data_IF_970859872653
#
_entry.id   IF_970859872653
#
_cell.length_a   1.000
_cell.length_b   1.000
_cell.length_c   1.000
_cell.angle_alpha   90.00
_cell.angle_beta   90.00
_cell.angle_gamma   90.00
#
_symmetry.space_group_name_H-M   'P 1'
#
loop_
_entity.id
_entity.type
_entity.pdbx_description
1 polymer ?
#
# COMPACT_ATOMS: atom_id res chain seq x y z
N UNK A 1 70.48 35.53 26.02
CA UNK A 1 70.55 36.32 27.07
C UNK A 1 69.14 37.77 26.51
N UNK A 2 68.76 37.74 27.18
CA UNK A 2 67.26 39.11 27.34
C UNK A 2 66.35 39.25 26.61
N UNK A 3 65.07 38.76 27.04
CA UNK A 3 64.13 40.01 27.03
C UNK A 3 63.78 40.69 26.19
N UNK A 4 62.43 40.67 25.58
CA UNK A 4 61.04 40.92 26.80
C UNK A 4 60.19 41.99 25.72
N UNK A 5 58.77 41.20 25.63
CA UNK A 5 57.29 41.78 26.44
C UNK A 5 55.80 41.98 25.69
N UNK A 6 54.96 41.43 26.38
CA UNK A 6 53.87 42.15 26.98
C UNK A 6 52.77 43.17 25.42
N UNK A 7 51.61 42.17 25.08
CA UNK A 7 50.75 43.26 24.76
C UNK A 7 49.45 42.27 25.18
N UNK A 8 48.52 42.90 26.10
CA UNK A 8 47.10 42.38 26.77
C UNK A 8 46.08 42.60 25.59
N UNK A 9 45.02 41.88 26.10
CA UNK A 9 43.56 42.32 26.27
C UNK A 9 42.93 41.02 25.94
N UNK A 10 42.04 40.51 27.45
CA UNK A 10 41.48 39.33 27.61
C UNK A 10 39.71 39.77 26.38
N UNK A 11 39.30 38.38 26.81
CA UNK A 11 37.58 38.22 26.94
C UNK A 11 36.97 37.42 27.32
N UNK A 12 36.60 38.03 28.75
CA UNK A 12 35.00 37.32 29.26
C UNK A 12 34.68 35.97 29.03
N UNK A 13 34.42 35.30 30.21
CA UNK A 13 34.09 34.30 30.62
C UNK A 13 32.50 34.13 29.96
N UNK A 14 32.11 33.00 29.61
CA UNK A 14 30.78 32.52 30.30
C UNK A 14 30.50 30.32 30.00
N UNK A 15 30.47 30.28 31.13
CA UNK A 15 30.62 28.74 31.72
C UNK A 15 29.48 28.03 30.41
N UNK A 16 29.65 26.79 30.23
CA UNK A 16 29.26 25.85 29.63
C UNK A 16 29.42 24.61 30.62
N UNK A 17 27.90 24.03 31.53
CA UNK A 17 27.97 23.44 32.64
C UNK A 17 28.27 22.16 31.81
N UNK A 18 28.99 21.25 32.11
CA UNK A 18 28.68 19.97 31.93
C UNK A 18 27.80 18.95 32.99
N UNK A 19 26.88 18.52 32.77
CA UNK A 19 26.39 17.03 33.66
C UNK A 19 25.90 16.13 32.91
N UNK A 20 26.83 14.46 32.92
CA UNK A 20 26.12 13.31 32.91
C UNK A 20 25.22 13.02 32.33
N UNK A 21 26.06 12.03 31.73
CA UNK A 21 25.12 10.43 31.57
C UNK A 21 24.31 10.03 32.38
N UNK A 22 23.62 9.36 31.67
CA UNK A 22 22.35 8.61 31.87
C UNK A 22 22.57 7.12 31.80
N UNK A 23 22.27 6.24 32.64
CA UNK A 23 22.30 4.36 31.56
C UNK A 23 20.82 3.77 30.98
N UNK A 24 21.49 2.93 30.17
CA UNK A 24 21.11 1.49 29.75
C UNK A 24 19.49 1.26 29.38
N UNK A 25 19.28 1.40 28.44
CA UNK A 25 18.41 0.74 27.66
C UNK A 25 17.82 -0.83 28.98
N UNK A 26 16.26 -0.63 28.87
CA UNK A 26 16.02 -1.76 28.87
C UNK A 26 14.36 -1.38 28.32
N UNK A 27 13.60 -2.53 27.55
CA UNK A 27 11.87 -2.37 27.20
C UNK A 27 11.18 -2.34 26.09
N UNK A 28 11.20 -3.40 25.06
CA UNK A 28 10.23 -3.15 24.12
C UNK A 28 10.80 -2.53 22.61
N UNK A 29 11.52 -2.90 21.92
CA UNK A 29 11.54 -2.61 20.79
C UNK A 29 10.08 -3.28 20.15
N UNK A 30 9.27 -2.57 19.80
CA UNK A 30 7.85 -3.17 18.85
C UNK A 30 8.56 -4.05 18.05
N UNK A 31 8.57 -5.16 17.84
CA UNK A 31 8.98 -5.64 16.60
C UNK A 31 8.27 -4.96 15.30
N UNK A 32 8.86 -4.90 14.47
CA UNK A 32 8.10 -4.49 13.35
C UNK A 32 6.90 -5.34 12.52
N UNK A 33 5.93 -5.05 12.91
CA UNK A 33 4.79 -5.11 12.48
C UNK A 33 4.31 -4.76 11.44
N UNK A 34 4.81 -6.13 10.67
CA UNK A 34 4.55 -5.93 9.10
C UNK A 34 3.10 -5.47 8.50
N UNK A 35 2.86 -4.43 8.67
CA UNK A 35 1.09 -3.99 8.37
C UNK A 35 0.84 -4.22 7.07
N UNK A 36 1.00 -5.71 6.93
CA UNK A 36 0.21 -6.32 5.46
C UNK A 36 -0.85 -7.14 5.62
N UNK A 37 -1.27 -7.61 6.79
CA UNK A 37 -2.25 -8.64 7.86
C UNK A 37 -3.54 -7.98 7.16
N UNK A 38 -4.26 -6.66 7.48
CA UNK A 38 -4.75 -6.04 8.16
C UNK A 38 -5.96 -5.65 7.05
N UNK A 39 -5.70 -5.84 5.97
CA UNK A 39 -6.27 -5.93 4.52
C UNK A 39 -7.40 -6.43 4.08
N UNK A 40 -7.07 -7.80 4.43
CA UNK A 40 -7.66 -9.19 3.81
C UNK A 40 -9.03 -9.43 5.15
N UNK A 41 -9.39 -8.82 5.70
CA UNK A 41 -10.78 -8.33 6.73
C UNK A 41 -11.83 -7.24 6.04
N UNK A 42 -11.08 -6.14 5.18
CA UNK A 42 -11.78 -5.49 4.77
C UNK A 42 -12.99 -5.43 3.70
N UNK A 43 -13.81 -6.28 4.16
CA UNK A 43 -15.02 -6.67 3.17
C UNK A 43 -15.67 -5.35 2.32
N UNK A 44 -15.13 -4.34 2.23
CA UNK A 44 -15.09 -3.23 1.38
C UNK A 44 -15.61 -3.30 -0.65
N UNK A 45 -14.91 -4.11 -0.96
CA UNK A 45 -14.96 -4.07 -2.50
C UNK A 45 -16.41 -4.95 -2.50
N UNK A 46 -16.38 -6.06 -1.91
CA UNK A 46 -18.13 -6.58 -1.78
C UNK A 46 -19.51 -5.99 -1.28
N UNK A 47 -18.96 -4.94 -0.84
CA UNK A 47 -19.92 -4.30 0.33
C UNK A 47 -20.40 -2.84 -0.86
N UNK A 48 -19.61 -2.73 -1.86
CA UNK A 48 -19.90 -2.18 -3.17
C UNK A 48 -21.57 -2.10 -4.25
N UNK A 49 -21.34 -3.59 -3.82
CA UNK A 49 -22.55 -3.82 -4.60
C UNK A 49 -24.09 -3.96 -3.98
N UNK A 50 -23.63 -3.60 -2.91
CA UNK A 50 -25.02 -3.38 -1.47
C UNK A 50 -24.95 -2.08 -1.91
N UNK A 51 -24.87 -0.92 -2.77
CA UNK A 51 -24.94 0.44 -2.77
C UNK A 51 -26.56 0.25 -3.69
N UNK A 52 -27.30 1.02 -3.20
CA UNK A 52 -28.80 1.16 -3.75
C UNK A 52 -29.12 2.48 -4.22
N UNK A 53 -28.52 2.87 -5.22
CA UNK A 53 -29.66 3.83 -6.09
C UNK A 53 -30.40 4.60 -6.22
N UNK A 54 -30.75 5.57 -5.90
CA UNK A 54 -32.52 6.04 -6.10
C UNK A 54 -32.85 6.16 -7.33
N UNK A 55 -34.31 5.34 -7.64
CA UNK A 55 -35.08 5.81 -8.90
C UNK A 55 -34.50 6.46 -9.83
N UNK A 56 -34.40 6.10 -11.31
CA UNK A 56 -34.06 7.33 -12.61
C UNK A 56 -34.97 8.04 -12.66
N UNK A 57 -35.30 9.03 -13.14
CA UNK A 57 -36.14 10.00 -13.58
C UNK A 57 -36.10 9.59 -15.30
N UNK A 58 -37.83 9.66 -15.51
CA UNK A 58 -37.84 9.27 -17.57
C UNK A 58 -37.02 9.89 -18.40
N UNK A 59 -36.57 11.10 -17.93
CA UNK A 59 -35.72 12.03 -18.91
C UNK A 59 -33.99 11.62 -18.32
N UNK A 60 -34.10 10.64 -17.68
CA UNK A 60 -32.29 10.51 -17.46
C UNK A 60 -31.71 9.05 -18.57
N UNK A 61 -30.79 9.03 -18.72
CA UNK A 61 -30.55 8.42 -19.42
C UNK A 61 -30.23 7.15 -18.86
N UNK A 62 -30.24 5.36 -19.02
CA UNK A 62 -30.09 4.35 -18.65
C UNK A 62 -28.30 4.23 -18.00
N UNK A 63 -28.40 4.08 -16.75
CA UNK A 63 -27.42 4.11 -15.68
C UNK A 63 -26.81 2.44 -15.82
N UNK A 64 -25.33 2.40 -16.50
CA UNK A 64 -24.70 1.06 -16.42
C UNK A 64 -24.45 0.28 -15.26
N UNK A 65 -24.87 -0.91 -15.29
CA UNK A 65 -24.81 -1.88 -13.86
C UNK A 65 -23.20 -2.10 -13.86
N UNK A 66 -22.57 -1.62 -12.34
CA UNK A 66 -21.37 -1.78 -12.15
C UNK A 66 -21.44 -3.43 -11.31
N UNK A 67 -20.59 -3.70 -11.41
CA UNK A 67 -20.66 -5.27 -10.81
C UNK A 67 -18.94 -5.21 -9.90
N UNK A 68 -18.85 -5.56 -8.86
CA UNK A 68 -18.04 -5.68 -7.98
C UNK A 68 -17.57 -7.10 -7.34
N UNK A 69 -16.37 -7.87 -7.98
CA UNK A 69 -16.36 -9.39 -7.26
C UNK A 69 -14.92 -9.16 -7.35
N UNK A 70 -14.19 -10.15 -6.05
CA UNK A 70 -13.02 -10.15 -5.92
C UNK A 70 -12.62 -11.87 -5.22
N UNK A 71 -11.93 -12.34 -4.95
CA UNK A 71 -11.33 -13.66 -4.49
C UNK A 71 -10.19 -13.34 -3.65
N UNK A 72 -10.38 -13.91 -2.20
CA UNK A 72 -9.54 -13.63 -1.34
C UNK A 72 -8.32 -14.75 -1.13
N UNK A 73 -7.66 -14.59 -0.60
CA UNK A 73 -6.50 -15.74 -0.16
C UNK A 73 -5.59 -16.78 -1.58
N UNK A 74 -5.73 -15.63 -2.19
CA UNK A 74 -4.63 -16.59 -3.54
C UNK A 74 -3.35 -16.58 -3.17
N UNK A 75 -2.98 -18.11 -3.17
CA UNK A 75 -1.41 -18.17 -2.98
C UNK A 75 -0.73 -18.11 -4.10
N UNK A 76 -0.39 -16.62 -4.39
CA UNK A 76 0.59 -16.21 -5.54
C UNK A 76 1.00 -15.20 -5.53
N UNK A 77 2.26 -14.47 -6.46
CA UNK A 77 2.46 -13.43 -6.20
C UNK A 77 1.50 -11.98 -6.75
N UNK A 78 1.53 -10.41 -6.01
CA UNK A 78 1.10 -9.63 -6.21
C UNK A 78 1.42 -8.73 -7.80
N UNK A 79 2.29 -9.32 -7.54
CA UNK A 79 3.36 -8.24 -8.83
C UNK A 79 3.04 -9.11 -10.60
N UNK A 80 3.02 -10.68 -10.53
CA UNK A 80 3.16 -11.42 -11.37
C UNK A 80 1.08 -11.22 -11.86
N UNK A 81 0.14 -11.05 -10.59
CA UNK A 81 -1.14 -11.03 -10.66
C UNK A 81 -1.56 -9.68 -11.73
N UNK A 82 -0.38 -8.49 -10.89
CA UNK A 82 -1.01 -7.30 -11.36
C UNK A 82 -0.69 -7.03 -13.43
N UNK A 83 0.30 -7.73 -13.76
CA UNK A 83 0.70 -8.29 -14.98
C UNK A 83 -0.88 -8.62 -15.35
N UNK A 84 -1.11 -9.78 -15.23
CA UNK A 84 -2.34 -10.49 -15.55
C UNK A 84 -3.67 -9.85 -15.52
N UNK A 85 -3.39 -8.79 -14.72
CA UNK A 85 -4.92 -7.86 -14.40
C UNK A 85 -4.85 -6.70 -16.01
N UNK A 86 -3.73 -6.37 -15.99
CA UNK A 86 -3.17 -4.71 -16.87
C UNK A 86 -3.72 -5.39 -18.07
N UNK A 87 -3.12 -7.00 -18.41
CA UNK A 87 -3.36 -7.49 -19.87
C UNK A 87 -4.67 -7.22 -20.71
N UNK A 88 -5.66 -7.74 -19.62
CA UNK A 88 -6.90 -7.71 -19.83
C UNK A 88 -7.99 -6.59 -19.34
N UNK A 89 -7.20 -5.45 -19.00
CA UNK A 89 -7.57 -4.28 -18.50
C UNK A 89 -8.21 -3.99 -20.14
N UNK A 90 -9.75 -3.33 -20.03
CA UNK A 90 -10.39 -2.77 -21.12
C UNK A 90 -10.41 -3.09 -22.37
N UNK A 91 -10.21 -5.14 -22.66
CA UNK A 91 -11.05 -6.23 -23.33
C UNK A 91 -12.26 -6.18 -23.14
N UNK A 92 -13.03 -6.62 -23.61
CA UNK A 92 -14.46 -7.02 -23.48
C UNK A 92 -14.21 -8.75 -22.49
N UNK A 93 -15.23 -8.90 -22.06
CA UNK A 93 -15.44 -10.36 -20.95
C UNK A 93 -15.24 -11.21 -22.15
N UNK A 94 -15.66 -12.02 -23.54
CA UNK A 94 -15.38 -13.11 -23.88
C UNK A 94 -13.69 -12.51 -24.45
N UNK A 95 -13.49 -11.83 -25.27
CA UNK A 95 -11.74 -11.52 -25.46
C UNK A 95 -10.76 -11.54 -24.46
N UNK A 96 -11.08 -11.18 -23.15
CA UNK A 96 -10.47 -11.56 -21.78
C UNK A 96 -10.19 -13.00 -21.69
N UNK A 97 -11.52 -13.92 -21.63
CA UNK A 97 -11.40 -14.91 -21.44
C UNK A 97 -10.58 -15.53 -22.43
N UNK A 98 -10.66 -15.63 -23.64
CA UNK A 98 -10.00 -15.95 -24.73
C UNK A 98 -8.80 -16.25 -24.40
N UNK A 99 -8.43 -15.01 -24.15
CA UNK A 99 -6.37 -14.42 -23.62
C UNK A 99 -6.29 -15.67 -22.66
N UNK A 100 -7.11 -15.50 -21.73
CA UNK A 100 -6.97 -16.12 -20.12
C UNK A 100 -6.88 -17.54 -20.38
N UNK A 101 -7.80 -18.11 -21.23
CA UNK A 101 -7.84 -19.67 -21.52
C UNK A 101 -6.41 -20.46 -21.99
N UNK A 102 -5.63 -19.64 -22.91
CA UNK A 102 -4.44 -20.28 -23.65
C UNK A 102 -2.49 -19.36 -23.01
N UNK A 103 -3.24 -19.02 -21.57
CA UNK A 103 -2.31 -18.64 -20.95
C UNK A 103 -1.51 -19.41 -19.30
N UNK A 104 -0.41 -20.15 -20.08
CA UNK A 104 0.05 -21.53 -18.72
C UNK A 104 0.50 -20.72 -17.49
N UNK A 105 -0.05 -19.49 -16.91
CA UNK A 105 -0.05 -18.93 -15.60
C UNK A 105 -1.00 -19.47 -14.99
N UNK A 106 -0.46 -20.22 -13.89
CA UNK A 106 -1.17 -20.20 -12.50
C UNK A 106 -3.13 -19.50 -12.19
N UNK A 107 -1.74 -18.00 -12.39
CA UNK A 107 -2.51 -16.70 -12.28
C UNK A 107 -4.23 -17.03 -12.88
N UNK A 108 -3.70 -17.18 -14.15
CA UNK A 108 -4.73 -16.87 -15.17
C UNK A 108 -5.80 -18.21 -15.13
N UNK A 109 -5.65 -18.91 -14.27
CA UNK A 109 -6.81 -19.84 -14.16
C UNK A 109 -7.61 -19.31 -13.77
N UNK A 110 -6.93 -18.31 -12.18
CA UNK A 110 -7.67 -18.41 -11.13
C UNK A 110 -8.82 -16.94 -11.63
N UNK A 111 -7.80 -16.05 -12.49
CA UNK A 111 -8.74 -14.89 -12.63
C UNK A 111 -10.20 -15.44 -13.90
N UNK A 112 -10.07 -16.58 -14.44
CA UNK A 112 -10.55 -17.14 -15.36
C UNK A 112 -12.20 -17.57 -15.08
N UNK A 113 -12.18 -18.23 -13.60
CA UNK A 113 -12.96 -18.61 -12.46
C UNK A 113 -13.44 -16.98 -12.27
N UNK A 114 -13.26 -16.25 -11.83
CA UNK A 114 -13.21 -14.82 -11.14
C UNK A 114 -14.15 -14.56 -12.25
N UNK A 115 -13.79 -14.32 -13.39
CA UNK A 115 -14.89 -13.65 -14.10
C UNK A 115 -16.00 -13.97 -14.71
N UNK A 116 -16.20 -15.58 -14.73
CA UNK A 116 -17.23 -16.35 -15.10
C UNK A 116 -18.16 -16.37 -13.78
N UNK A 117 -17.63 -16.50 -12.20
CA UNK A 117 -18.54 -16.42 -11.12
C UNK A 117 -19.61 -15.28 -11.31
#
# INVERSE_FOLDING_TARGET
MFWTGLAATGRVCSHIRSSLIGPASTLSRVACLHTSAQDFNAKNWERKNRILHPPQQKDEPRRPAEVYHCRRQIKYSKDKMWYLAKLIKGMTIDQALAQLEFNDKKGAQVIKEVNIQ
#
